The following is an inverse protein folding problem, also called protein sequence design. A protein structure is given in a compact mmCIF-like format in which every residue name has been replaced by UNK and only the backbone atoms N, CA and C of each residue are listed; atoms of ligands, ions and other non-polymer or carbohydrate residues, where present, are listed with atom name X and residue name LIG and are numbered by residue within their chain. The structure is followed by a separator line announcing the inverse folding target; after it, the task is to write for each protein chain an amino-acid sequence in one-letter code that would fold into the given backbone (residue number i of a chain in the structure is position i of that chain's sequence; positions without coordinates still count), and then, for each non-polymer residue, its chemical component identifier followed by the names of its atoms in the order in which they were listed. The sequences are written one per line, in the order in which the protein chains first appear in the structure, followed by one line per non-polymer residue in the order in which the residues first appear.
data_IF_862475491120
#
_entry.id   IF_862475491120
#
_cell.length_a   1.000
_cell.length_b   1.000
_cell.length_c   1.000
_cell.angle_alpha   90.00
_cell.angle_beta   90.00
_cell.angle_gamma   90.00
#
_symmetry.space_group_name_H-M   'P 1'
#
loop_
_entity.id
_entity.type
_entity.pdbx_description
1 polymer ?
#
# COMPACT_ATOMS: atom_id res chain seq x y z
N UNK A 1 28.47 20.18 -4.27
CA UNK A 1 27.66 19.13 -3.37
C UNK A 1 28.04 17.59 -4.42
N UNK A 2 29.01 17.05 -3.89
CA UNK A 2 29.32 15.57 -5.31
C UNK A 2 27.93 14.72 -5.06
N UNK A 3 27.04 14.57 -6.07
CA UNK A 3 25.77 13.96 -6.33
C UNK A 3 26.48 12.32 -6.44
N UNK A 4 25.68 11.63 -5.38
CA UNK A 4 25.86 10.26 -4.54
C UNK A 4 25.93 9.38 -6.04
N UNK A 5 26.58 8.59 -6.74
CA UNK A 5 26.28 8.10 -7.88
C UNK A 5 25.54 6.67 -7.80
N UNK A 6 24.68 7.00 -8.97
CA UNK A 6 23.57 6.33 -9.66
C UNK A 6 23.78 4.53 -9.80
N UNK A 7 23.58 4.06 -8.52
CA UNK A 7 23.66 2.66 -8.94
C UNK A 7 22.79 1.61 -9.03
N UNK A 8 22.99 1.07 -10.26
CA UNK A 8 21.97 -0.11 -10.54
C UNK A 8 22.16 -1.40 -9.25
N UNK A 9 20.98 -1.44 -9.17
CA UNK A 9 20.89 -2.75 -8.15
C UNK A 9 19.35 -3.98 -8.70
N UNK A 10 19.85 -5.30 -8.60
CA UNK A 10 18.83 -6.48 -8.82
C UNK A 10 18.20 -6.33 -7.33
N UNK A 11 16.90 -6.69 -8.07
CA UNK A 11 16.08 -6.57 -6.07
C UNK A 11 14.92 -8.02 -7.11
N UNK A 12 14.59 -8.71 -5.67
CA UNK A 12 13.61 -9.58 -5.72
C UNK A 12 12.24 -8.55 -4.97
N UNK A 13 11.06 -9.09 -5.71
CA UNK A 13 9.79 -8.21 -4.59
C UNK A 13 9.62 -9.32 -4.63
N UNK A 14 8.63 -9.52 -3.27
CA UNK A 14 7.83 -9.92 -2.62
C UNK A 14 6.76 -9.07 -1.29
N UNK A 15 5.79 -10.35 -1.08
CA UNK A 15 4.83 -9.55 -0.33
C UNK A 15 4.50 -10.26 0.67
N UNK A 16 4.21 -10.01 1.89
CA UNK A 16 3.51 -10.88 2.68
C UNK A 16 1.56 -9.83 3.46
N UNK A 17 0.68 -10.67 3.93
CA UNK A 17 -0.66 -10.37 4.28
C UNK A 17 -0.48 -10.40 5.62
N UNK A 18 -1.50 -9.42 6.34
CA UNK A 18 -1.99 -10.10 7.81
C UNK A 18 -2.46 -11.22 7.78
N UNK A 19 -3.58 -11.67 7.31
CA UNK A 19 -4.12 -12.65 6.98
C UNK A 19 -3.70 -13.72 5.96
N UNK A 20 -3.35 -15.21 6.26
CA UNK A 20 -3.43 -16.08 5.26
C UNK A 20 -4.38 -16.34 4.18
N UNK A 21 -4.06 -15.81 2.81
CA UNK A 21 -4.90 -16.77 1.74
C UNK A 21 -5.42 -15.14 1.43
N UNK A 22 -5.72 -14.47 0.26
CA UNK A 22 -6.05 -13.84 -0.74
C UNK A 22 -7.72 -12.99 -0.28
N UNK A 23 -7.68 -13.50 0.91
CA UNK A 23 -9.12 -12.58 1.46
C UNK A 23 -8.25 -11.47 2.93
N UNK A 24 -7.47 -11.24 2.84
CA UNK A 24 -6.68 -9.68 3.84
C UNK A 24 -7.18 -8.56 3.00
N UNK A 25 -7.11 -7.31 4.40
CA UNK A 25 -7.57 -6.14 3.85
C UNK A 25 -6.21 -5.52 4.17
N UNK A 26 -4.86 -6.31 3.84
CA UNK A 26 -3.39 -5.62 4.50
C UNK A 26 -3.12 -6.32 3.52
N UNK A 27 -2.16 -5.72 2.90
CA UNK A 27 -0.94 -5.62 1.70
C UNK A 27 0.32 -5.40 1.94
N UNK A 28 1.25 -6.09 2.53
CA UNK A 28 2.84 -5.26 2.33
C UNK A 28 3.65 -5.98 1.56
N UNK A 29 4.02 -4.84 0.18
CA UNK A 29 5.12 -5.17 -0.64
C UNK A 29 6.12 -4.77 -0.31
N UNK A 30 7.51 -5.65 -0.54
CA UNK A 30 8.52 -4.96 -0.63
C UNK A 30 9.65 -5.75 -1.50
N UNK A 31 10.30 -4.30 -1.67
CA UNK A 31 11.76 -4.48 -2.47
C UNK A 31 12.71 -4.81 -1.53
N UNK A 32 13.67 -5.91 -2.42
CA UNK A 32 14.84 -6.54 -1.27
C UNK A 32 15.69 -6.84 -2.23
N UNK A 33 16.76 -6.16 -1.74
CA UNK A 33 18.28 -6.05 -2.70
C UNK A 33 18.71 -7.56 -2.37
N UNK A 34 19.38 -8.09 -3.88
CA UNK A 34 19.15 -9.57 -3.84
C UNK A 34 21.17 -10.09 -3.24
N UNK A 35 21.79 -8.63 -3.13
CA UNK A 35 23.12 -9.06 -2.85
C UNK A 35 23.00 -8.80 -1.06
N UNK A 36 22.57 -7.60 -0.56
CA UNK A 36 22.51 -7.43 1.12
C UNK A 36 21.46 -8.48 1.39
N UNK A 37 20.24 -8.25 0.95
CA UNK A 37 19.36 -9.04 1.57
C UNK A 37 18.59 -8.08 2.20
N UNK A 38 19.07 -7.13 2.00
CA UNK A 38 17.77 -5.53 2.53
C UNK A 38 16.80 -5.21 2.17
N UNK A 39 15.76 -4.57 2.83
CA UNK A 39 14.99 -4.01 2.10
C UNK A 39 15.15 -2.97 1.45
N UNK A 40 14.85 -2.63 0.43
CA UNK A 40 15.38 -1.22 -0.90
C UNK A 40 14.17 -0.22 -0.40
N UNK A 41 12.89 -0.82 -0.83
CA UNK A 41 11.74 0.08 -0.34
C UNK A 41 10.77 -0.90 0.14
N UNK A 42 9.48 -0.62 0.23
CA UNK A 42 8.07 -1.43 0.93
C UNK A 42 7.03 -0.18 0.84
N UNK A 43 5.65 -0.99 0.05
CA UNK A 43 4.65 -0.16 -0.27
C UNK A 43 3.25 -1.44 0.94
N UNK A 44 2.49 -0.03 1.44
CA UNK A 44 1.63 -1.31 2.86
C UNK A 44 0.22 -0.72 1.60
N UNK A 45 -0.09 -1.73 1.64
CA UNK A 45 -1.94 -1.32 1.14
C UNK A 45 -2.93 -1.79 1.40
N UNK A 46 -4.07 -1.03 1.85
CA UNK A 46 -5.06 -1.57 3.33
C UNK A 46 -6.46 -0.99 2.15
N UNK A 47 -7.23 -2.10 2.33
CA UNK A 47 -8.89 -1.99 2.16
C UNK A 47 -9.82 -2.05 2.99
N UNK A 48 -9.25 -1.58 4.48
CA UNK A 48 -9.45 -1.59 6.30
C UNK A 48 -9.01 -0.38 6.10
N UNK A 49 -10.46 0.63 7.03
CA UNK A 49 -9.75 1.47 8.07
C UNK A 49 -10.89 1.31 9.19
N UNK A 50 -10.50 1.25 10.55
CA UNK A 50 -11.37 1.31 11.39
C UNK A 50 -12.52 2.01 11.51
N UNK A 51 -12.56 3.53 11.85
CA UNK A 51 -13.50 4.20 11.82
C UNK A 51 -14.29 4.56 10.78
N UNK A 52 -13.99 3.82 9.39
CA UNK A 52 -15.20 3.52 8.33
C UNK A 52 -15.76 2.25 8.92
N UNK A 53 -15.18 1.14 9.75
CA UNK A 53 -15.96 -0.11 9.87
C UNK A 53 -16.62 0.34 11.18
N UNK A 54 -16.72 0.96 12.47
CA UNK A 54 -17.27 1.39 13.26
C UNK A 54 -18.35 2.35 12.64
N UNK A 55 -18.43 2.79 11.59
CA UNK A 55 -19.17 4.40 10.98
C UNK A 55 -20.74 3.35 10.39
N UNK A 56 -19.78 2.17 9.78
CA UNK A 56 -21.21 1.62 9.07
C UNK A 56 -21.63 0.53 10.10
N UNK A 57 -21.19 0.14 11.25
CA UNK A 57 -22.14 -0.36 12.22
C UNK A 57 -22.92 0.38 13.15
N UNK A 58 -22.78 1.78 12.88
CA UNK A 58 -23.48 2.77 13.93
C UNK A 58 -24.73 3.36 13.02
N UNK A 59 -25.55 2.86 11.88
CA UNK A 59 -26.58 3.37 11.41
C UNK A 59 -26.95 4.21 11.21
N UNK A 60 -25.73 5.21 10.72
CA UNK A 60 -26.33 6.30 10.24
C UNK A 60 -27.51 6.31 9.21
N UNK A 61 -27.89 7.54 9.24
CA UNK A 61 -28.87 7.84 7.88
C UNK A 61 -27.76 8.19 6.66
N UNK A 62 -28.39 8.18 5.70
CA UNK A 62 -27.21 8.41 4.34
C UNK A 62 -26.31 9.85 4.07
N UNK A 63 -27.59 10.77 4.65
CA UNK A 63 -26.79 12.22 5.21
C UNK A 63 -25.29 12.30 5.96
N UNK A 64 -25.76 11.93 7.20
CA UNK A 64 -25.05 12.09 7.82
C UNK A 64 -23.64 11.24 7.69
N UNK A 65 -24.43 10.10 6.91
CA UNK A 65 -22.33 9.47 6.55
C UNK A 65 -21.65 10.13 5.23
N UNK A 66 -22.62 11.02 4.65
CA UNK A 66 -21.87 11.36 3.82
C UNK A 66 -21.30 12.54 4.15
N UNK A 67 -21.70 13.22 5.03
CA UNK A 67 -20.53 14.47 5.79
C UNK A 67 -19.75 13.90 6.54
N UNK A 68 -20.27 12.86 7.19
CA UNK A 68 -18.82 12.38 7.66
C UNK A 68 -17.56 11.88 6.88
N UNK A 69 -18.09 10.98 5.71
CA UNK A 69 -16.89 10.69 4.67
C UNK A 69 -16.15 11.83 4.08
N UNK A 70 -16.91 12.98 4.10
CA UNK A 70 -15.92 14.31 3.76
C UNK A 70 -15.10 14.74 4.87
N UNK A 71 -15.35 14.82 5.55
CA UNK A 71 -14.46 15.08 6.67
C UNK A 71 -13.62 13.97 7.40
N UNK A 72 -13.75 12.87 7.09
CA UNK A 72 -13.24 11.82 7.73
C UNK A 72 -11.88 11.19 6.86
N UNK A 73 -10.65 11.21 7.21
CA UNK A 73 -9.41 10.95 6.87
C UNK A 73 -9.08 9.46 7.05
N UNK A 74 -9.67 8.86 5.66
CA UNK A 74 -9.22 7.26 5.50
C UNK A 74 -8.40 7.21 4.88
N UNK A 75 -7.86 6.03 6.17
CA UNK A 75 -6.53 4.52 6.22
C UNK A 75 -6.86 3.92 4.84
N UNK A 76 -7.94 4.02 4.13
CA UNK A 76 -7.98 3.22 2.79
C UNK A 76 -7.48 3.58 1.81
N UNK A 77 -5.95 2.93 0.78
CA UNK A 77 -5.75 3.66 -0.11
C UNK A 77 -5.63 2.64 -1.23
N UNK A 78 -6.93 1.63 -0.69
CA UNK A 78 -6.76 0.28 -1.96
C UNK A 78 -8.50 0.38 -1.91
N UNK A 79 -8.99 0.57 -3.28
CA UNK A 79 -10.59 0.18 -3.85
C UNK A 79 -10.65 -0.97 -4.53
N UNK A 80 -9.97 -1.94 -4.78
CA UNK A 80 -9.96 -2.25 -6.08
C UNK A 80 -9.95 -4.36 -5.22
N UNK A 81 -9.83 -5.29 -5.73
CA UNK A 81 -9.72 -6.73 -5.63
C UNK A 81 -8.51 -6.73 -4.42
N UNK A 82 -8.58 -7.81 -3.22
CA UNK A 82 -7.75 -8.04 -2.78
C UNK A 82 -6.29 -8.67 -3.66
N UNK A 83 -6.67 -9.56 -4.65
CA UNK A 83 -5.99 -10.18 -5.56
C UNK A 83 -4.41 -9.20 -6.29
N UNK A 84 -5.26 -8.14 -6.96
CA UNK A 84 -4.69 -7.04 -7.57
C UNK A 84 -3.55 -5.99 -6.55
N UNK A 85 -3.63 -6.45 -5.19
CA UNK A 85 -2.87 -4.97 -4.32
C UNK A 85 -1.52 -6.00 -4.67
N UNK A 86 -1.22 -6.88 -5.51
CA UNK A 86 0.29 -7.22 -5.61
C UNK A 86 1.00 -6.50 -6.29
N UNK A 87 0.33 -6.39 -7.64
CA UNK A 87 1.05 -6.45 -9.45
C UNK A 87 0.59 -5.03 -9.05
N UNK A 88 -0.59 -3.88 -8.04
CA UNK A 88 -0.89 -2.36 -7.77
C UNK A 88 0.24 -1.82 -7.23
N UNK A 89 0.60 -2.71 -6.35
CA UNK A 89 1.99 -2.33 -5.09
C UNK A 89 3.64 -2.53 -5.44
N UNK A 90 3.88 -3.46 -6.54
CA UNK A 90 4.73 -3.46 -7.33
C UNK A 90 4.59 -2.50 -8.71
N UNK A 91 4.04 -1.77 -8.78
CA UNK A 91 3.83 -0.78 -9.89
C UNK A 91 4.04 0.25 -9.28
N UNK A 92 3.45 0.66 -7.85
CA UNK A 92 3.80 2.09 -7.44
C UNK A 92 5.47 1.58 -6.82
N UNK A 93 6.35 0.76 -6.35
CA UNK A 93 7.70 0.65 -5.99
C UNK A 93 8.40 0.80 -7.31
N UNK A 94 7.79 0.52 -8.38
CA UNK A 94 8.74 0.90 -9.61
C UNK A 94 8.58 1.81 -10.24
N UNK A 95 7.40 3.20 -10.06
CA UNK A 95 7.05 3.86 -10.30
C UNK A 95 7.75 4.81 -9.32
N UNK A 96 8.23 4.83 -8.50
CA UNK A 96 8.93 5.51 -7.07
C UNK A 96 10.09 5.14 -7.49
N UNK A 97 10.90 4.46 -8.23
CA UNK A 97 12.36 4.16 -8.54
C UNK A 97 12.38 4.98 -9.64
N UNK A 98 11.85 4.78 -10.36
CA UNK A 98 11.56 6.36 -11.51
C UNK A 98 11.61 6.98 -11.08
N UNK A 99 10.44 8.06 -10.56
CA UNK A 99 10.32 8.93 -10.11
C UNK A 99 11.52 10.12 -9.63
N UNK A 100 12.57 8.78 -8.60
CA UNK A 100 12.88 9.85 -7.65
C UNK A 100 14.68 9.67 -8.19
N UNK A 101 14.85 8.63 -8.87
CA UNK A 101 16.35 8.54 -9.78
C UNK A 101 16.85 8.72 -11.27
N UNK A 102 15.40 8.56 -11.89
CA UNK A 102 15.30 9.04 -13.34
C UNK A 102 14.85 10.25 -13.60
#
# INVERSE_FOLDING_TARGET
MDMDPLIDISVSYDRTWQRRGCTSLYNVGVCIDLLTGLVVDFDITTKYCHACHIQKAESMNATDLAVWKEQHDCCTNHHKSSKSMEQDSAVILWNRSVAKYM
#
